data_IF_558304279184
#
_entry.id   IF_558304279184
#
_cell.length_a   1.000
_cell.length_b   1.000
_cell.length_c   1.000
_cell.angle_alpha   90.00
_cell.angle_beta   90.00
_cell.angle_gamma   90.00
#
_symmetry.space_group_name_H-M   'P 1'
#
loop_
_entity.id
_entity.type
_entity.pdbx_description
1 polymer ?
#
# COMPACT_ATOMS: atom_id res chain seq x y z
N UNK A 1 -1.98 9.68 -3.86
CA UNK A 1 -1.36 9.82 -4.79
C UNK A 1 -0.31 8.76 -4.42
N UNK A 2 0.42 7.92 -5.20
CA UNK A 2 1.73 7.53 -5.34
C UNK A 2 1.77 6.51 -6.91
N UNK A 3 3.11 6.97 -6.93
CA UNK A 3 3.37 6.63 -8.39
C UNK A 3 5.11 5.28 -8.48
N UNK A 4 5.30 5.47 -7.41
CA UNK A 4 6.10 3.84 -7.48
C UNK A 4 7.95 4.45 -8.20
N UNK A 5 7.76 5.48 -7.94
CA UNK A 5 9.46 6.15 -7.26
C UNK A 5 10.26 5.61 -6.50
N UNK A 6 11.03 4.99 -6.93
CA UNK A 6 12.44 4.33 -5.99
C UNK A 6 13.71 5.12 -6.26
N UNK A 7 14.17 5.64 -4.95
CA UNK A 7 15.27 6.59 -4.92
C UNK A 7 16.58 5.49 -4.91
N UNK A 8 17.61 5.83 -5.59
CA UNK A 8 18.86 4.95 -5.78
C UNK A 8 19.39 4.62 -4.75
N UNK A 9 19.05 5.12 -3.53
CA UNK A 9 19.60 4.11 -2.29
C UNK A 9 18.83 3.14 -1.61
N UNK A 10 17.66 3.08 -2.67
CA UNK A 10 17.16 1.88 -2.47
C UNK A 10 17.04 0.68 -3.93
N UNK A 11 17.75 1.16 -4.64
CA UNK A 11 17.94 0.64 -5.71
C UNK A 11 18.41 -1.08 -5.48
N UNK A 12 18.70 -1.71 -4.35
CA UNK A 12 18.84 -3.22 -4.39
C UNK A 12 17.47 -3.56 -3.88
N UNK A 13 16.63 -3.32 -3.09
CA UNK A 13 15.64 -3.50 -2.43
C UNK A 13 14.42 -2.85 -2.91
N UNK A 14 14.02 -2.21 -4.42
CA UNK A 14 12.84 -1.34 -4.12
C UNK A 14 11.72 -2.23 -4.46
N UNK A 15 11.65 -3.50 -4.40
CA UNK A 15 10.04 -4.09 -4.07
C UNK A 15 10.03 -4.02 -2.55
N UNK A 16 10.38 -3.56 -1.84
CA UNK A 16 10.52 -4.06 -0.14
C UNK A 16 10.58 -2.33 0.06
N UNK A 17 11.09 -1.30 -0.67
CA UNK A 17 10.80 -0.22 -0.35
C UNK A 17 9.75 0.27 -0.52
N UNK A 18 8.95 0.00 -1.70
CA UNK A 18 7.68 0.02 -2.30
C UNK A 18 6.70 -0.38 -1.40
N UNK A 19 6.78 -1.35 -0.96
CA UNK A 19 5.75 -2.37 -0.05
C UNK A 19 6.08 -0.87 1.10
N UNK A 20 6.87 -0.87 1.56
CA UNK A 20 6.41 0.28 2.78
C UNK A 20 6.05 1.36 2.92
N UNK A 21 6.46 2.17 1.41
CA UNK A 21 5.99 3.55 1.16
C UNK A 21 4.33 3.50 0.75
N UNK A 22 3.88 2.09 0.37
CA UNK A 22 2.14 1.97 0.23
C UNK A 22 1.80 2.04 1.57
N UNK A 23 2.66 0.60 2.17
CA UNK A 23 2.52 0.86 3.90
C UNK A 23 2.28 2.32 4.77
N UNK A 24 3.24 3.07 4.89
CA UNK A 24 3.34 3.86 5.43
C UNK A 24 2.39 5.03 5.15
N UNK A 25 1.77 5.37 3.65
CA UNK A 25 1.12 6.47 3.15
C UNK A 25 -0.48 5.84 3.77
N UNK A 26 -1.07 4.53 3.61
CA UNK A 26 -2.32 3.98 4.32
C UNK A 26 -1.92 4.00 5.92
N UNK A 27 -1.19 3.94 6.51
CA UNK A 27 -0.49 4.35 8.25
C UNK A 27 -0.95 5.48 8.59
N UNK A 28 -0.29 6.65 7.92
CA UNK A 28 -0.58 7.98 8.34
C UNK A 28 -1.35 8.45 7.79
N UNK A 29 -2.37 8.30 6.37
CA UNK A 29 -3.42 9.21 6.21
C UNK A 29 -4.77 8.47 6.28
N UNK A 30 -4.57 7.20 6.10
CA UNK A 30 -5.60 5.80 6.10
C UNK A 30 -6.26 6.13 7.72
N UNK A 31 -5.83 7.07 8.69
CA UNK A 31 -6.66 7.42 9.91
C UNK A 31 -6.97 8.85 10.16
N UNK A 32 -6.51 9.69 9.11
CA UNK A 32 -7.13 11.26 9.42
C UNK A 32 -8.52 11.43 8.71
N UNK A 33 -9.06 10.44 8.19
CA UNK A 33 -10.21 10.53 7.38
C UNK A 33 -11.38 9.52 7.50
N UNK A 34 -12.61 10.10 7.25
CA UNK A 34 -13.63 9.48 7.05
C UNK A 34 -13.58 7.73 5.91
N UNK A 35 -12.49 8.06 5.23
CA UNK A 35 -12.89 7.41 4.25
C UNK A 35 -11.50 7.75 3.38
N UNK A 36 -10.73 6.73 2.70
CA UNK A 36 -9.32 6.96 2.11
C UNK A 36 -8.78 5.81 1.26
N UNK A 37 -8.36 6.82 -0.06
CA UNK A 37 -8.40 5.72 -1.27
C UNK A 37 -6.76 6.19 -1.53
N UNK A 38 -6.07 5.32 -2.03
CA UNK A 38 -5.24 5.07 -2.54
C UNK A 38 -5.20 5.32 -4.18
N UNK A 39 -4.79 6.78 -4.76
CA UNK A 39 -4.89 6.94 -6.43
C UNK A 39 -3.21 6.40 -7.31
N UNK A 40 -3.31 5.82 -8.04
CA UNK A 40 -2.26 4.86 -8.39
C UNK A 40 -2.29 5.36 -10.41
N UNK A 41 -1.14 5.26 -10.93
CA UNK A 41 -1.28 5.26 -12.42
C UNK A 41 -1.80 4.13 -13.15
N UNK A 42 -1.89 3.95 -14.40
CA UNK A 42 -2.05 2.54 -14.52
C UNK A 42 -0.89 1.60 -14.74
N UNK A 43 0.42 2.02 -14.83
CA UNK A 43 1.28 1.88 -15.24
C UNK A 43 2.27 0.92 -13.81
N UNK A 44 1.39 1.15 -12.45
CA UNK A 44 1.96 0.68 -11.58
C UNK A 44 1.04 -0.22 -10.80
N UNK A 45 2.13 -1.05 -10.19
CA UNK A 45 1.34 -2.10 -9.44
C UNK A 45 1.60 -2.12 -7.85
N UNK A 46 1.12 -1.62 -6.92
CA UNK A 46 1.45 -1.21 -5.78
C UNK A 46 1.02 -2.49 -4.69
N UNK A 47 2.09 -2.98 -4.00
CA UNK A 47 2.27 -4.26 -3.19
C UNK A 47 1.54 -3.87 -2.07
N UNK A 48 0.17 -3.72 -1.56
CA UNK A 48 -1.09 -3.24 -0.66
C UNK A 48 -0.22 -4.36 0.51
N UNK A 49 0.08 -4.07 1.79
CA UNK A 49 -0.02 -5.12 2.60
C UNK A 49 -1.18 -5.52 3.07
N UNK A 50 -1.41 -6.95 3.04
CA UNK A 50 -2.82 -7.58 3.51
C UNK A 50 -3.33 -7.39 5.09
N UNK A 51 -2.30 -6.90 5.78
CA UNK A 51 -3.07 -5.96 6.79
C UNK A 51 -4.33 -5.02 6.74
N UNK A 52 -3.83 -3.88 5.87
CA UNK A 52 -5.02 -3.15 4.99
C UNK A 52 -5.61 -3.70 4.49
N UNK A 53 -6.05 -5.07 4.09
CA UNK A 53 -7.70 -5.28 3.85
C UNK A 53 -8.26 -6.01 4.73
N UNK A 54 -7.99 -5.81 6.05
CA UNK A 54 -8.79 -5.98 7.20
C UNK A 54 -9.49 -4.78 7.84
N UNK A 55 -10.63 -4.42 8.56
CA UNK A 55 -10.33 -3.59 9.64
C UNK A 55 -9.51 -3.58 10.69
N UNK A 56 -9.38 -2.27 10.94
CA UNK A 56 -8.35 -2.32 12.52
C UNK A 56 -8.72 -3.05 13.67
N UNK A 57 -9.53 -3.53 13.80
CA UNK A 57 -10.11 -4.38 15.23
C UNK A 57 -9.83 -5.75 14.57
N UNK A 58 -9.42 -6.05 13.50
CA UNK A 58 -9.38 -7.20 13.10
C UNK A 58 -8.23 -7.90 12.82
N UNK A 59 -7.40 -6.63 13.13
CA UNK A 59 -5.77 -7.05 12.82
C UNK A 59 -4.65 -7.46 14.33
N UNK A 60 -4.65 -9.02 13.98
CA UNK A 60 -3.73 -9.16 15.13
C UNK A 60 -2.68 -8.43 15.57
N UNK A 61 -1.64 -8.61 16.65
CA UNK A 61 -0.77 -7.51 17.16
C UNK A 61 0.39 -8.03 16.22
N UNK A 62 0.68 -8.88 15.57
CA UNK A 62 1.71 -9.75 14.84
C UNK A 62 1.91 -9.11 13.44
N UNK A 63 0.97 -8.64 12.90
CA UNK A 63 0.65 -7.96 11.51
C UNK A 63 0.64 -6.63 11.99
N UNK A 64 0.02 -5.75 12.60
CA UNK A 64 0.74 -4.62 13.22
C UNK A 64 2.13 -4.15 13.63
N UNK A 65 2.74 -5.00 14.32
CA UNK A 65 4.04 -5.20 14.16
C UNK A 65 4.90 -5.07 13.36
N UNK A 66 4.66 -6.38 11.99
CA UNK A 66 5.09 -6.40 10.92
C UNK A 66 5.09 -5.05 10.23
N UNK A 67 4.38 -4.51 10.30
CA UNK A 67 3.73 -3.21 9.55
C UNK A 67 4.79 -2.23 9.93
N UNK A 68 4.51 -2.19 11.13
CA UNK A 68 5.59 -1.50 12.08
C UNK A 68 7.09 -1.15 11.53
N UNK A 69 7.52 -2.50 11.95
CA UNK A 69 9.08 -2.77 11.09
C UNK A 69 9.27 -2.67 9.79
N UNK A 70 8.62 -2.64 8.61
CA UNK A 70 8.44 -2.56 7.41
C UNK A 70 8.88 -0.84 7.07
N UNK A 71 8.05 -0.46 7.75
CA UNK A 71 7.39 1.26 7.91
C UNK A 71 8.88 1.85 8.55
N UNK A 72 9.13 1.54 9.72
CA UNK A 72 10.74 1.96 10.57
C UNK A 72 11.78 1.76 9.79
N UNK A 73 11.80 0.91 8.87
CA UNK A 73 13.38 0.19 8.15
C UNK A 73 13.47 1.74 7.28
N UNK A 74 12.35 1.92 6.82
CA UNK A 74 12.45 3.22 5.57
C UNK A 74 12.20 4.11 5.65
N UNK A 75 11.17 4.56 7.06
CA UNK A 75 10.74 5.61 6.94
C UNK A 75 10.88 6.09 9.26
N UNK A 76 11.89 6.46 9.38
CA UNK A 76 12.13 6.73 10.32
C UNK A 76 12.28 8.15 11.00
N UNK A 77 11.63 9.42 10.80
CA UNK A 77 11.09 10.77 11.13
C UNK A 77 10.27 11.05 10.10
N UNK A 78 8.68 11.12 11.28
CA UNK A 78 8.37 10.58 12.15
C UNK A 78 8.23 8.70 11.98
N UNK A 79 8.06 7.75 13.11
CA UNK A 79 8.21 6.81 12.66
C UNK A 79 6.85 6.28 12.90
N UNK A 80 6.08 5.29 12.28
CA UNK A 80 4.38 5.05 12.66
C UNK A 80 4.28 4.23 14.04
N UNK A 81 3.03 4.45 14.26
CA UNK A 81 2.51 4.14 15.23
C UNK A 81 1.91 2.85 15.44
N UNK A 82 1.72 2.41 16.05
CA UNK A 82 0.85 1.18 16.03
C UNK A 82 -0.79 1.24 16.25
N UNK A 83 -1.09 2.53 17.00
CA UNK A 83 -2.50 3.04 16.84
C UNK A 83 -2.88 3.78 15.50
N UNK A 84 -1.78 4.22 14.47
CA UNK A 84 -2.01 5.01 13.23
C UNK A 84 -2.13 3.68 12.19
N UNK A 85 -1.17 2.68 12.42
CA UNK A 85 -1.47 1.09 11.66
C UNK A 85 -3.07 0.87 11.98
N UNK A 86 -3.37 0.59 13.20
CA UNK A 86 -4.39 -0.15 13.49
C UNK A 86 -5.86 0.60 13.10
N UNK A 87 -5.70 2.18 13.46
CA UNK A 87 -6.91 3.19 12.85
C UNK A 87 -7.12 3.02 11.52
N UNK A 88 -6.03 2.99 10.93
CA UNK A 88 -5.74 3.60 9.13
C UNK A 88 -6.81 2.50 8.29
N UNK A 89 -7.64 3.52 7.47
CA UNK A 89 -8.31 2.48 6.71
C UNK A 89 -8.06 2.30 5.39
N UNK A 90 -8.59 1.47 4.00
CA UNK A 90 -8.26 1.54 2.81
C UNK A 90 -9.04 1.13 2.08
N UNK A 91 -10.49 2.23 1.79
CA UNK A 91 -11.73 2.02 1.64
C UNK A 91 -11.71 1.81 -0.27
N UNK A 92 -10.74 2.19 -0.64
CA UNK A 92 -10.49 2.11 -2.49
C UNK A 92 -9.43 2.45 -2.63
N UNK A 93 -9.01 1.97 -4.03
CA UNK A 93 -8.07 2.03 -5.47
C UNK A 93 -8.20 2.79 -6.38
N UNK A 94 -7.95 3.72 -6.45
CA UNK A 94 -8.20 4.89 -7.93
C UNK A 94 -7.42 4.52 -8.64
N UNK A 95 -7.83 3.94 -10.14
CA UNK A 95 -6.52 3.99 -11.03
C UNK A 95 -6.69 5.34 -11.97
N UNK A 96 -6.18 6.21 -11.89
CA UNK A 96 -6.08 7.09 -12.49
C UNK A 96 -4.97 8.00 -13.74
N UNK A 97 -5.55 7.74 -14.90
CA UNK A 97 -5.18 7.90 -16.09
C UNK A 97 -5.29 9.24 -16.55
N UNK A 98 -4.41 9.72 -16.57
CA UNK A 98 -4.33 11.41 -16.54
C UNK A 98 -4.30 11.57 -18.27
N UNK A 99 -3.80 11.26 -18.99
CA UNK A 99 -3.91 11.01 -20.97
C UNK A 99 -5.27 10.84 -21.70
N UNK A 100 -6.04 9.56 -20.68
CA UNK A 100 -7.08 9.93 -21.13
C UNK A 100 -7.82 10.41 -20.34
N UNK A 101 -7.90 11.26 -19.53
CA UNK A 101 -8.89 12.24 -18.92
C UNK A 101 -9.65 11.10 -17.79
N UNK A 102 -8.99 9.59 -17.40
CA UNK A 102 -10.45 8.94 -16.38
C UNK A 102 -9.72 8.22 -15.59
N UNK A 103 -11.07 7.70 -14.65
CA UNK A 103 -10.65 7.05 -13.04
C UNK A 103 -11.37 5.89 -13.46
N UNK A 104 -10.79 5.12 -12.75
CA UNK A 104 -11.32 3.52 -12.21
C UNK A 104 -11.57 3.56 -10.79
N UNK A 105 -12.34 3.12 -9.99
CA UNK A 105 -12.57 3.09 -9.11
C UNK A 105 -12.69 1.45 -8.52
N UNK A 106 -11.74 1.02 -7.55
CA UNK A 106 -11.80 -0.29 -7.23
C UNK A 106 -11.71 -0.97 -5.85
N UNK A 107 -12.44 -1.73 -5.10
CA UNK A 107 -12.19 -2.85 -4.07
C UNK A 107 -10.70 -2.50 -3.66
N UNK A 108 -10.56 -2.49 -2.45
CA UNK A 108 -8.68 -2.89 -2.36
C UNK A 108 -8.22 -4.60 -2.30
N UNK A 109 -8.98 -5.36 -2.26
CA UNK A 109 -9.17 -6.70 -1.93
C UNK A 109 -9.13 -7.25 -3.47
N UNK A 110 -10.29 -6.61 -4.58
CA UNK A 110 -10.08 -7.33 -5.79
C UNK A 110 -9.05 -6.47 -6.81
N UNK A 111 -8.52 -5.23 -6.75
CA UNK A 111 -6.92 -5.25 -6.86
C UNK A 111 -5.90 -5.88 -6.40
N UNK A 112 -5.77 -6.27 -5.46
CA UNK A 112 -4.96 -7.30 -5.03
C UNK A 112 -4.61 -8.46 -5.22
N UNK A 113 -6.74 -9.00 -5.20
CA UNK A 113 -6.63 -10.52 -6.52
C UNK A 113 -6.08 -9.99 -7.89
N UNK A 114 -7.01 -9.27 -8.62
CA UNK A 114 -5.96 -9.02 -10.09
C UNK A 114 -4.21 -8.98 -10.17
N UNK A 115 -3.64 -8.12 -9.21
CA UNK A 115 -2.15 -7.51 -9.51
C UNK A 115 -1.74 -9.20 -8.83
N UNK A 116 -2.00 -9.71 -8.09
CA UNK A 116 -1.65 -11.26 -7.76
C UNK A 116 -1.60 -12.51 -9.23
N UNK A 117 -2.82 -12.18 -9.62
CA UNK A 117 -3.14 -12.54 -11.19
C UNK A 117 -2.14 -12.04 -11.83
N UNK A 118 -1.98 -10.98 -12.81
CA UNK A 118 -1.39 -10.65 -13.58
C UNK A 118 0.34 -10.96 -13.20
N UNK A 119 0.73 -11.00 -12.01
CA UNK A 119 2.22 -11.38 -11.16
C UNK A 119 1.97 -12.87 -11.34
N UNK A 120 1.66 -13.41 -10.89
CA UNK A 120 1.51 -14.79 -11.47
C UNK A 120 1.50 -15.69 -13.00
N UNK A 121 0.57 -14.75 -13.95
CA UNK A 121 0.89 -15.00 -15.49
C UNK A 121 2.08 -14.57 -16.50
N UNK A 122 2.99 -14.27 -15.19
CA UNK A 122 4.30 -13.29 -15.35
C UNK A 122 4.99 -14.27 -14.51
N UNK A 123 4.73 -15.38 -14.40
CA UNK A 123 5.51 -16.31 -13.14
C UNK A 123 6.30 -15.19 -12.03
N UNK A 124 5.80 -14.18 -11.91
CA UNK A 124 6.98 -13.74 -10.70
C UNK A 124 6.00 -13.92 -9.17
N UNK A 125 6.94 -14.06 -7.84
CA UNK A 125 6.12 -14.29 -6.82
C UNK A 125 5.29 -12.94 -6.25
N UNK A 126 4.77 -13.54 -5.33
CA UNK A 126 3.55 -12.81 -4.84
C UNK A 126 3.65 -12.27 -3.45
N UNK A 127 4.69 -13.26 -2.89
CA UNK A 127 4.80 -12.39 -1.65
C UNK A 127 5.27 -11.44 -1.20
#
# INVERSE_FOLDING_TARGET
>A
IETGFVPPEHALDPLTYCRARIASKIARYGCLADRFALGLPPHYVAIVPPAFLKEGALRSQGELEAVKRLCDYYYRNPPVSLEEVRAARLDWIIIIDVDSLSTTIMNPRAYVEHAAAFLKLMGLRTT
#
